data_IF_541174429153
#
_entry.id   IF_541174429153
#
_cell.length_a   1.000
_cell.length_b   1.000
_cell.length_c   1.000
_cell.angle_alpha   90.00
_cell.angle_beta   90.00
_cell.angle_gamma   90.00
#
_symmetry.space_group_name_H-M   'P 1'
#
loop_
_entity.id
_entity.type
_entity.pdbx_description
1 polymer ?
#
# COMPACT_ATOMS: atom_id res chain seq x y z
N UNK A 1 7.33 44.69 -26.80
CA UNK A 1 7.48 44.51 -25.00
C UNK A 1 6.57 42.98 -25.09
N UNK A 2 7.27 41.84 -25.40
CA UNK A 2 6.60 40.83 -24.80
C UNK A 2 7.22 39.98 -24.07
N UNK A 3 6.12 39.22 -23.22
CA UNK A 3 6.19 39.00 -21.95
C UNK A 3 6.67 37.22 -22.36
N UNK A 4 7.66 36.90 -21.45
CA UNK A 4 7.91 35.26 -21.87
C UNK A 4 6.92 34.24 -21.87
N UNK A 5 6.80 32.96 -22.46
CA UNK A 5 6.07 32.16 -22.25
C UNK A 5 5.97 31.41 -21.17
N UNK A 6 4.77 31.13 -20.14
CA UNK A 6 4.71 30.63 -19.23
C UNK A 6 5.17 28.96 -19.67
N UNK A 7 6.18 28.23 -19.03
CA UNK A 7 6.82 26.92 -19.16
C UNK A 7 5.42 26.27 -18.70
N UNK A 8 4.59 24.92 -19.03
CA UNK A 8 3.90 23.70 -18.21
C UNK A 8 4.98 22.94 -17.78
N UNK A 9 4.17 23.24 -16.12
CA UNK A 9 5.05 22.26 -15.02
C UNK A 9 4.66 21.08 -15.63
N UNK A 10 5.89 20.25 -16.07
CA UNK A 10 5.45 18.76 -16.43
C UNK A 10 5.73 17.96 -14.88
N UNK A 11 4.68 17.03 -14.90
CA UNK A 11 5.63 15.89 -13.93
C UNK A 11 6.33 15.44 -13.80
N UNK A 12 7.15 16.11 -12.74
CA UNK A 12 8.64 15.36 -12.63
C UNK A 12 8.86 13.63 -12.77
N UNK A 13 9.18 13.28 -13.63
CA UNK A 13 9.46 11.56 -13.68
C UNK A 13 9.78 11.30 -12.17
N UNK A 14 10.36 11.86 -10.90
CA UNK A 14 10.63 11.43 -10.25
C UNK A 14 9.06 11.21 -8.87
N UNK A 15 8.13 11.16 -9.46
CA UNK A 15 7.44 11.22 -8.96
C UNK A 15 6.48 9.53 -9.26
N UNK A 16 6.65 8.93 -10.81
CA UNK A 16 6.24 7.93 -11.06
C UNK A 16 7.58 6.72 -10.65
N UNK A 17 9.24 7.05 -10.30
CA UNK A 17 9.60 6.54 -10.29
C UNK A 17 9.81 5.53 -8.73
N UNK A 18 9.33 7.11 -7.65
CA UNK A 18 9.03 6.87 -6.15
C UNK A 18 7.67 5.88 -6.20
N UNK A 19 6.70 6.13 -7.08
CA UNK A 19 5.76 5.02 -7.10
C UNK A 19 5.94 3.68 -7.36
N UNK A 20 6.66 3.36 -8.42
CA UNK A 20 7.20 1.98 -8.74
C UNK A 20 7.94 1.54 -7.68
N UNK A 21 9.24 1.79 -6.56
CA UNK A 21 9.30 1.55 -5.71
C UNK A 21 8.59 1.12 -4.37
N UNK A 22 8.07 1.87 -4.54
CA UNK A 22 6.70 2.01 -3.12
C UNK A 22 5.85 0.76 -3.39
N UNK A 23 5.49 0.34 -4.62
CA UNK A 23 4.72 -0.63 -4.90
C UNK A 23 5.12 -1.87 -5.10
N UNK A 24 6.50 -2.02 -5.71
CA UNK A 24 6.93 -3.05 -5.28
C UNK A 24 7.74 -3.49 -4.14
N UNK A 25 8.15 -2.39 -3.25
CA UNK A 25 7.98 -2.60 -1.65
C UNK A 25 6.57 -3.43 -0.97
N UNK A 26 5.51 -2.75 -1.20
CA UNK A 26 3.92 -3.28 -0.81
C UNK A 26 3.88 -4.79 -1.30
N UNK A 27 4.48 -5.27 -2.63
CA UNK A 27 3.91 -6.09 -2.87
C UNK A 27 4.87 -7.23 -2.49
N UNK A 28 6.25 -6.91 -1.73
CA UNK A 28 7.02 -8.05 -1.09
C UNK A 28 6.83 -8.17 0.11
N UNK A 29 6.11 -7.31 1.02
CA UNK A 29 5.71 -7.13 1.81
C UNK A 29 4.57 -7.48 2.43
N UNK A 30 3.28 -7.55 1.14
CA UNK A 30 2.04 -8.54 1.27
C UNK A 30 1.71 -9.62 1.89
N UNK A 31 2.40 -10.88 1.64
CA UNK A 31 2.72 -12.00 2.46
C UNK A 31 2.67 -12.14 4.04
N UNK A 32 3.47 -11.03 4.63
CA UNK A 32 3.59 -10.59 5.95
C UNK A 32 2.61 -9.87 6.26
N UNK A 33 2.38 -8.92 5.50
CA UNK A 33 0.71 -7.84 5.96
C UNK A 33 -0.53 -8.85 6.11
N UNK A 34 -0.38 -10.14 5.25
CA UNK A 34 -1.54 -10.69 5.23
C UNK A 34 -1.40 -12.13 6.15
N UNK A 35 -0.52 -12.51 6.58
CA UNK A 35 -0.01 -13.08 7.97
C UNK A 35 -0.71 -12.69 9.39
N UNK A 36 -0.17 -11.07 9.30
CA UNK A 36 -0.45 -10.80 10.23
C UNK A 36 -1.69 -10.14 10.30
N UNK A 37 -2.65 -10.07 9.71
CA UNK A 37 -3.88 -9.41 9.72
C UNK A 37 -4.99 -10.74 10.06
N UNK A 38 -4.39 -11.97 9.80
CA UNK A 38 -4.81 -12.78 9.64
C UNK A 38 -6.44 -13.11 9.49
N UNK A 39 -7.02 -12.85 8.80
CA UNK A 39 -8.51 -12.63 8.44
C UNK A 39 -8.76 -13.72 8.24
N UNK A 40 -10.08 -14.36 8.62
CA UNK A 40 -10.77 -15.46 8.52
C UNK A 40 -11.61 -15.51 6.90
N UNK A 41 -11.71 -16.67 6.26
CA UNK A 41 -12.27 -16.63 4.76
C UNK A 41 -13.59 -16.31 5.08
N UNK A 42 -14.66 -16.37 3.64
CA UNK A 42 -15.93 -16.14 3.76
C UNK A 42 -15.88 -17.69 4.09
N UNK A 43 -17.63 -17.95 4.35
CA UNK A 43 -17.82 -19.03 4.41
C UNK A 43 -18.28 -19.60 2.74
N UNK A 44 -18.34 -20.84 3.05
CA UNK A 44 -18.32 -21.51 1.40
C UNK A 44 -19.58 -21.26 1.16
N UNK A 45 -19.98 -20.47 -0.63
CA UNK A 45 -21.03 -19.98 -1.33
C UNK A 45 -21.60 -18.54 -0.51
N UNK A 46 -20.96 -17.78 0.33
CA UNK A 46 -21.39 -16.52 1.00
C UNK A 46 -20.28 -15.45 0.32
N UNK A 47 -20.94 -14.37 0.21
CA UNK A 47 -19.76 -12.88 -0.50
C UNK A 47 -19.95 -11.96 0.65
N UNK A 48 -18.93 -11.19 0.95
CA UNK A 48 -18.20 -10.91 1.87
C UNK A 48 -19.63 -9.51 1.60
N UNK A 49 -20.26 -8.94 3.07
CA UNK A 49 -20.92 -7.18 2.84
C UNK A 49 -20.08 -6.52 2.26
N UNK A 50 -20.40 -5.31 2.42
CA UNK A 50 -19.51 -4.11 2.12
C UNK A 50 -18.68 -4.11 3.71
N UNK A 51 -19.85 -4.09 4.89
CA UNK A 51 -19.11 -3.54 5.85
C UNK A 51 -18.16 -4.62 6.65
N UNK A 52 -18.08 -5.46 5.79
CA UNK A 52 -17.11 -6.73 5.87
C UNK A 52 -15.90 -6.57 5.44
N UNK A 53 -15.65 -6.49 3.96
CA UNK A 53 -14.97 -5.46 3.12
C UNK A 53 -14.23 -4.66 4.10
N UNK A 54 -14.67 -3.66 4.42
CA UNK A 54 -14.47 -1.97 5.00
C UNK A 54 -13.75 -2.52 6.29
N UNK A 55 -14.23 -3.71 6.83
CA UNK A 55 -13.40 -4.16 8.07
C UNK A 55 -12.21 -4.95 8.10
N UNK A 56 -12.31 -5.59 6.53
CA UNK A 56 -11.05 -6.06 6.38
C UNK A 56 -10.30 -5.49 5.42
N UNK A 57 -10.52 -4.60 4.76
CA UNK A 57 -9.42 -3.36 4.34
C UNK A 57 -8.86 -2.26 5.86
N UNK A 58 -9.90 -2.08 6.88
CA UNK A 58 -8.79 -1.58 7.85
C UNK A 58 -8.07 -2.60 8.56
N UNK A 59 -8.15 -4.00 8.69
CA UNK A 59 -7.60 -4.58 9.23
C UNK A 59 -5.82 -4.89 8.59
N UNK A 60 -6.13 -5.11 7.12
CA UNK A 60 -5.37 -5.13 6.17
C UNK A 60 -4.15 -3.63 6.19
N UNK A 61 -4.70 -2.17 6.23
CA UNK A 61 -4.13 -1.61 6.44
C UNK A 61 -3.48 -1.16 7.79
N UNK A 62 -3.58 -1.91 9.07
CA UNK A 62 -3.44 -1.75 10.40
C UNK A 62 -2.14 -2.51 9.99
N UNK A 63 -1.98 -3.56 9.58
CA UNK A 63 -1.27 -5.03 9.73
C UNK A 63 0.08 -4.48 8.19
N UNK A 64 -0.30 -4.01 8.04
CA UNK A 64 1.09 -3.32 6.71
C UNK A 64 1.63 -2.39 7.45
N UNK A 65 1.13 -1.56 8.49
CA UNK A 65 2.19 -0.63 9.20
C UNK A 65 2.85 -1.23 10.31
N UNK A 66 2.27 -2.74 10.97
CA UNK A 66 2.94 -3.35 11.88
C UNK A 66 3.89 -4.17 10.68
N UNK A 67 3.36 -4.64 9.73
CA UNK A 67 4.81 -5.56 8.67
C UNK A 67 6.10 -4.80 8.55
N UNK A 68 5.61 -3.42 8.39
CA UNK A 68 6.93 -2.38 7.72
C UNK A 68 7.80 -2.60 9.27
N UNK A 69 7.40 -2.09 10.02
CA UNK A 69 7.97 -1.94 11.40
C UNK A 69 8.60 -3.13 11.57
N UNK A 70 8.22 -4.36 11.96
CA UNK A 70 8.64 -5.41 12.32
C UNK A 70 9.99 -5.94 11.28
N UNK A 71 9.58 -5.73 10.05
CA UNK A 71 10.84 -5.94 9.28
C UNK A 71 11.95 -4.49 8.93
N UNK A 72 11.75 -3.08 9.60
CA UNK A 72 13.04 -2.31 10.02
C UNK A 72 13.45 -3.05 10.96
N UNK A 73 12.75 -3.45 12.14
CA UNK A 73 13.41 -4.03 13.14
C UNK A 73 14.23 -4.78 13.01
N UNK A 74 13.78 -6.13 12.37
CA UNK A 74 13.99 -7.05 11.55
C UNK A 74 15.83 -6.60 10.96
N UNK A 75 16.35 -5.65 10.06
CA UNK A 75 17.06 -5.68 9.06
C UNK A 75 17.74 -4.72 10.00
N UNK A 76 17.73 -3.66 11.05
CA UNK A 76 18.63 -2.77 12.10
C UNK A 76 18.97 -3.49 12.77
N UNK A 77 19.00 -4.79 13.22
CA UNK A 77 20.10 -5.96 13.82
C UNK A 77 21.48 -6.27 13.23
#
# INVERSE_FOLDING_TARGET
MAAPPANPVQPSGANAEDLKRRYREFLDLLPLTLALAGLPRSDSGRYYTEEQIESRAFTVKAAWRLARSTTRECLQK
#
